data_IF_229981051149
#
_entry.id   IF_229981051149
#
_cell.length_a   1.000
_cell.length_b   1.000
_cell.length_c   1.000
_cell.angle_alpha   90.00
_cell.angle_beta   90.00
_cell.angle_gamma   90.00
#
_symmetry.space_group_name_H-M   'P 1'
#
loop_
_entity.id
_entity.type
_entity.pdbx_description
1 polymer ?
#
# COMPACT_ATOMS: atom_id res chain seq x y z
N UNK A 1 -21.39 5.10 28.81
CA UNK A 1 -20.35 5.12 28.48
C UNK A 1 -19.61 6.13 27.29
N UNK A 2 -19.09 7.38 27.45
CA UNK A 2 -18.36 7.47 26.22
C UNK A 2 -17.30 6.46 25.78
N UNK A 3 -16.93 6.46 24.30
CA UNK A 3 -15.85 5.76 23.74
C UNK A 3 -14.76 6.13 23.31
N UNK A 4 -13.73 5.99 24.20
CA UNK A 4 -12.39 6.46 24.30
C UNK A 4 -11.75 6.67 23.33
N UNK A 5 -10.97 7.73 22.80
CA UNK A 5 -10.00 7.84 21.63
C UNK A 5 -9.74 6.78 21.09
N UNK A 6 -9.14 5.97 21.55
CA UNK A 6 -8.38 4.77 21.59
C UNK A 6 -9.54 3.67 20.93
N UNK A 7 -10.70 3.73 21.33
CA UNK A 7 -11.75 2.74 20.85
C UNK A 7 -12.36 3.71 19.23
N UNK A 8 -12.55 5.03 19.28
CA UNK A 8 -12.69 5.61 17.89
C UNK A 8 -11.97 5.91 16.55
N UNK A 9 -10.65 5.88 16.70
CA UNK A 9 -9.31 5.66 16.04
C UNK A 9 -9.41 4.61 15.60
N UNK A 10 -9.06 2.97 16.34
CA UNK A 10 -9.36 1.98 16.52
C UNK A 10 -10.23 1.30 15.18
N UNK A 11 -11.81 2.01 15.15
CA UNK A 11 -12.90 1.86 14.54
C UNK A 11 -12.61 1.96 13.34
N UNK A 12 -12.49 3.33 13.15
CA UNK A 12 -11.88 3.86 11.97
C UNK A 12 -10.76 3.53 11.08
N UNK A 13 -9.83 3.03 11.55
CA UNK A 13 -8.36 2.43 10.80
C UNK A 13 -8.87 0.70 10.65
N UNK A 14 -9.67 0.28 11.16
CA UNK A 14 -10.20 -1.42 11.19
C UNK A 14 -10.88 -1.02 9.69
N UNK A 15 -11.79 -0.06 9.92
CA UNK A 15 -12.96 -0.37 8.77
C UNK A 15 -11.93 0.41 7.28
N UNK A 16 -11.09 1.04 7.12
CA UNK A 16 -10.67 1.44 6.22
C UNK A 16 -9.25 -0.12 5.64
N UNK A 17 -8.75 -0.47 6.93
CA UNK A 17 -7.72 -1.31 6.41
C UNK A 17 -8.48 -2.90 5.81
N UNK A 18 -10.31 -2.92 6.84
CA UNK A 18 -11.45 -3.53 6.52
C UNK A 18 -11.24 -3.92 4.83
N UNK A 19 -11.47 -2.89 4.42
CA UNK A 19 -11.77 -2.22 3.05
C UNK A 19 -11.13 -2.66 2.04
N UNK A 20 -9.47 -2.33 2.37
CA UNK A 20 -8.56 -2.36 1.59
C UNK A 20 -8.07 -4.14 1.71
N UNK A 21 -8.35 -4.63 2.69
CA UNK A 21 -7.59 -6.37 2.30
C UNK A 21 -8.90 -7.10 2.19
N UNK A 22 -10.02 -6.92 2.47
CA UNK A 22 -11.46 -7.52 1.64
C UNK A 22 -11.23 -7.20 0.36
N UNK A 23 -11.26 -5.99 -0.34
CA UNK A 23 -11.05 -5.54 -1.65
C UNK A 23 -10.00 -6.11 -2.64
N UNK A 24 -8.23 -6.51 -1.50
CA UNK A 24 -7.54 -7.29 -2.49
C UNK A 24 -8.04 -8.34 -2.65
N UNK A 25 -8.03 -9.30 -1.69
CA UNK A 25 -8.59 -10.68 -1.44
C UNK A 25 -9.71 -10.94 -2.56
N UNK A 26 -11.15 -10.25 -2.72
CA UNK A 26 -11.45 -10.05 -4.25
C UNK A 26 -11.14 -9.84 -4.84
N UNK A 27 -10.41 -9.05 -5.70
CA UNK A 27 -9.73 -8.89 -6.11
C UNK A 27 -8.60 -9.88 -7.07
N UNK A 28 -7.77 -10.49 -5.69
CA UNK A 28 -7.22 -11.76 -6.12
C UNK A 28 -8.05 -13.06 -6.31
N UNK A 29 -9.04 -13.07 -6.20
CA UNK A 29 -9.90 -14.14 -6.21
C UNK A 29 -10.66 -14.22 -7.54
N UNK A 30 -11.00 -13.02 -8.10
CA UNK A 30 -11.79 -12.61 -9.48
C UNK A 30 -10.36 -12.48 -10.28
N UNK A 31 -9.61 -12.56 -10.25
CA UNK A 31 -8.17 -12.60 -10.95
C UNK A 31 -8.11 -13.87 -11.50
N UNK A 32 -8.28 -15.14 -10.32
CA UNK A 32 -8.13 -16.15 -10.44
C UNK A 32 -9.30 -17.27 -11.35
N UNK A 33 -10.55 -16.37 -11.20
CA UNK A 33 -11.13 -16.87 -12.05
C UNK A 33 -11.56 -16.60 -13.24
N UNK A 34 -10.94 -15.07 -13.41
CA UNK A 34 -10.75 -14.93 -15.12
C UNK A 34 -9.86 -15.79 -15.70
N UNK A 35 -8.57 -15.93 -14.98
CA UNK A 35 -7.55 -16.78 -15.33
C UNK A 35 -8.26 -18.36 -15.61
N UNK A 36 -8.87 -19.20 -15.41
CA UNK A 36 -9.75 -20.06 -15.69
C UNK A 36 -10.84 -20.04 -16.08
N UNK A 37 -11.46 -18.72 -17.01
CA UNK A 37 -12.55 -18.90 -18.13
C UNK A 37 -11.76 -18.27 -18.55
N UNK A 38 -10.39 -17.66 -19.46
CA UNK A 38 -9.54 -17.30 -20.24
C UNK A 38 -10.35 -15.78 -20.30
N UNK A 39 -10.32 -15.31 -19.76
CA UNK A 39 -11.41 -13.97 -20.01
C UNK A 39 -10.41 -12.77 -19.43
N UNK A 40 -10.23 -11.66 -20.07
CA UNK A 40 -9.31 -10.12 -19.48
C UNK A 40 -10.43 -9.77 -18.07
N UNK A 41 -9.64 -9.43 -17.18
CA UNK A 41 -10.22 -8.73 -15.71
C UNK A 41 -9.22 -7.90 -15.97
N UNK A 42 -9.51 -6.76 -15.05
CA UNK A 42 -8.96 -5.53 -15.50
C UNK A 42 -7.93 -4.96 -15.91
N UNK A 43 -8.04 -5.45 -17.51
CA UNK A 43 -7.28 -4.75 -18.66
C UNK A 43 -6.14 -5.93 -18.28
N UNK A 44 -5.72 -6.58 -17.77
CA UNK A 44 -5.00 -7.90 -17.53
C UNK A 44 -6.04 -9.15 -18.46
N UNK A 45 -4.71 -9.43 -19.09
CA UNK A 45 -4.77 -11.57 -18.85
C UNK A 45 -3.77 -12.00 -18.03
N UNK A 46 -4.22 -12.69 -17.52
CA UNK A 46 -3.81 -13.67 -16.02
C UNK A 46 -3.29 -15.28 -16.64
N UNK A 47 -1.84 -15.73 -16.71
CA UNK A 47 -1.51 -16.72 -16.79
C UNK A 47 -0.88 -17.18 -15.38
N UNK A 48 -0.90 -18.73 -15.67
CA UNK A 48 -0.77 -19.29 -14.34
C UNK A 48 1.04 -20.36 -14.38
N UNK A 49 1.71 -19.10 -14.12
CA UNK A 49 3.34 -19.30 -14.12
C UNK A 49 4.05 -20.26 -13.29
N UNK A 50 5.04 -21.47 -13.50
CA UNK A 50 5.66 -21.84 -12.21
C UNK A 50 6.34 -21.23 -11.21
N UNK A 51 6.49 -20.78 -10.27
CA UNK A 51 7.63 -19.60 -9.39
C UNK A 51 8.63 -20.56 -8.68
N UNK A 52 9.77 -19.78 -8.54
CA UNK A 52 11.28 -20.65 -8.29
C UNK A 52 10.62 -21.70 -7.13
N UNK A 53 10.02 -21.78 -6.73
CA UNK A 53 9.26 -22.95 -5.47
C UNK A 53 9.25 -24.09 -6.55
N UNK A 54 8.27 -24.04 -7.88
CA UNK A 54 7.19 -24.69 -8.21
C UNK A 54 6.01 -24.89 -8.03
N UNK A 55 6.11 -24.05 -7.19
CA UNK A 55 3.82 -23.51 -7.02
C UNK A 55 3.54 -22.96 -7.98
N UNK A 56 2.16 -22.96 -8.76
CA UNK A 56 1.70 -22.60 -9.40
C UNK A 56 0.96 -20.74 -9.03
N UNK A 57 1.70 -19.65 -9.52
CA UNK A 57 1.29 -18.44 -9.20
C UNK A 57 0.66 -17.66 -10.64
N UNK A 58 -0.23 -16.64 -10.00
CA UNK A 58 -0.83 -15.75 -11.58
C UNK A 58 0.07 -14.63 -11.96
N UNK A 59 -0.21 -14.74 -12.92
CA UNK A 59 0.92 -13.55 -13.15
C UNK A 59 0.50 -12.40 -14.48
N UNK A 60 -0.03 -11.20 -13.90
CA UNK A 60 -0.51 -10.31 -15.02
C UNK A 60 0.31 -10.04 -15.96
N UNK A 61 -0.43 -10.00 -16.93
CA UNK A 61 -0.07 -10.06 -18.31
C UNK A 61 -0.80 -9.05 -19.06
N UNK A 62 -0.48 -7.70 -19.95
CA UNK A 62 -1.11 -7.06 -20.59
C UNK A 62 -1.02 -7.34 -21.70
N UNK A 63 -2.37 -7.58 -21.92
CA UNK A 63 -2.86 -8.25 -23.62
C UNK A 63 -1.86 -6.88 -24.50
N UNK A 64 -1.23 -7.50 -25.40
CA UNK A 64 -0.68 -6.54 -26.47
C UNK A 64 -2.25 -5.90 -27.50
N UNK A 65 -1.94 -4.42 -27.69
CA UNK A 65 -2.82 -4.08 -28.69
C UNK A 65 -3.03 -4.95 -30.05
N UNK A 66 -3.55 -5.16 -30.68
CA UNK A 66 -3.93 -6.38 -31.96
C UNK A 66 -3.04 -5.36 -32.79
N UNK A 67 -1.53 -4.76 -32.78
CA UNK A 67 -0.96 -4.34 -34.36
C UNK A 67 -1.01 -5.74 -35.14
N UNK A 68 -1.84 -4.89 -36.08
CA UNK A 68 -2.49 -5.54 -37.67
C UNK A 68 -1.27 -6.41 -37.47
N UNK A 69 -1.66 -7.59 -37.53
CA UNK A 69 -0.46 -9.17 -38.19
C UNK A 69 -0.12 -8.40 -39.41
N UNK A 70 1.08 -8.47 -39.46
CA UNK A 70 1.95 -8.76 -41.28
C UNK A 70 2.24 -9.80 -41.37
N UNK A 71 1.56 -10.04 -42.21
CA UNK A 71 1.81 -12.11 -42.21
C UNK A 71 3.45 -12.55 -42.41
N UNK A 72 4.29 -12.11 -42.01
CA UNK A 72 6.01 -12.70 -42.06
C UNK A 72 6.58 -12.58 -41.23
N UNK A 73 6.24 -13.06 -40.15
CA UNK A 73 7.26 -13.34 -39.24
C UNK A 73 7.33 -15.02 -38.48
N UNK A 74 8.25 -15.54 -38.88
CA UNK A 74 8.49 -17.26 -38.62
C UNK A 74 8.22 -17.66 -37.08
N UNK A 75 7.26 -18.45 -36.50
CA UNK A 75 7.65 -19.38 -34.94
C UNK A 75 9.35 -19.53 -34.65
N UNK A 76 9.52 -18.54 -34.51
CA UNK A 76 11.12 -18.55 -33.55
C UNK A 76 10.89 -17.79 -32.30
N UNK A 77 11.06 -19.07 -31.27
CA UNK A 77 10.56 -18.33 -30.04
C UNK A 77 10.50 -17.06 -29.13
N UNK A 78 9.13 -16.84 -29.15
CA UNK A 78 8.62 -16.01 -28.29
C UNK A 78 9.41 -15.49 -27.46
N UNK A 79 10.73 -14.81 -26.96
CA UNK A 79 10.55 -14.04 -25.51
C UNK A 79 9.62 -13.30 -25.74
N UNK A 80 9.21 -13.17 -24.71
CA UNK A 80 7.60 -12.17 -24.39
C UNK A 80 8.99 -11.07 -23.69
N UNK A 81 8.60 -9.75 -25.10
CA UNK A 81 9.13 -8.78 -24.27
C UNK A 81 8.00 -8.34 -22.97
N UNK A 82 8.13 -8.33 -21.62
CA UNK A 82 7.10 -8.25 -20.42
C UNK A 82 7.07 -6.81 -20.78
N UNK A 83 6.19 -5.85 -21.11
CA UNK A 83 5.88 -4.69 -21.56
C UNK A 83 5.36 -4.67 -19.76
N UNK A 84 6.14 -3.47 -18.94
CA UNK A 84 5.84 -3.24 -17.39
C UNK A 84 4.59 -3.17 -17.05
N UNK A 85 3.74 -3.71 -16.50
CA UNK A 85 2.03 -3.23 -15.93
C UNK A 85 1.86 -1.71 -15.60
N UNK A 86 2.81 -0.80 -15.26
CA UNK A 86 2.87 0.43 -15.23
C UNK A 86 2.04 0.92 -16.86
N UNK A 87 2.08 0.56 -17.56
CA UNK A 87 1.36 1.08 -19.01
C UNK A 87 -0.34 0.80 -19.21
N UNK A 88 -0.66 -0.01 -18.33
CA UNK A 88 -2.11 -0.33 -18.24
C UNK A 88 -2.42 1.11 -17.67
N UNK A 89 -3.82 1.58 -18.61
CA UNK A 89 -4.57 3.12 -18.39
C UNK A 89 -5.37 2.89 -17.03
N UNK A 90 -5.90 1.56 -16.74
CA UNK A 90 -6.61 1.45 -15.47
C UNK A 90 -6.14 1.79 -14.07
N UNK A 91 -4.90 1.22 -14.08
CA UNK A 91 -3.70 1.23 -13.05
C UNK A 91 -3.59 2.59 -13.06
N UNK A 92 -3.08 3.29 -13.97
CA UNK A 92 -2.63 4.94 -13.89
C UNK A 92 -3.51 5.48 -13.33
N UNK A 93 -4.90 5.23 -13.94
CA UNK A 93 -5.95 6.41 -13.44
C UNK A 93 -6.51 6.00 -12.11
N UNK A 94 -6.30 4.38 -11.08
CA UNK A 94 -6.36 4.21 -10.14
C UNK A 94 -5.05 4.60 -8.99
N UNK A 95 -4.20 4.65 -9.61
CA UNK A 95 -2.94 5.34 -8.84
C UNK A 95 -2.98 7.00 -9.00
N UNK A 96 -3.64 7.67 -9.81
CA UNK A 96 -3.81 9.14 -9.70
C UNK A 96 -5.05 9.24 -8.62
N UNK A 97 -5.95 8.53 -9.19
CA UNK A 97 -7.33 8.75 -7.85
C UNK A 97 -7.00 8.62 -6.34
N UNK A 98 -5.93 7.47 -6.34
CA UNK A 98 -5.60 6.77 -4.98
C UNK A 98 -5.15 8.10 -4.50
N UNK A 99 -3.64 8.97 -5.21
CA UNK A 99 -2.52 9.46 -4.56
C UNK A 99 -3.89 11.33 -4.41
N UNK A 100 -4.44 11.42 -5.60
CA UNK A 100 -4.94 12.77 -4.79
C UNK A 100 -5.76 12.43 -3.64
N UNK A 101 -7.09 11.63 -3.62
CA UNK A 101 -7.52 11.11 -2.48
C UNK A 101 -6.44 11.33 -1.17
N UNK A 102 -5.51 10.65 -1.39
CA UNK A 102 -4.51 10.86 0.43
C UNK A 102 -3.77 12.36 0.53
N UNK A 103 -3.48 12.71 -0.72
CA UNK A 103 -3.62 14.33 -0.62
C UNK A 103 -4.37 15.22 -0.43
N UNK A 104 -5.92 14.69 -0.63
CA UNK A 104 -7.02 15.35 -0.14
C UNK A 104 -7.38 15.52 1.16
N UNK A 105 -7.21 13.97 1.76
CA UNK A 105 -7.58 13.40 2.76
C UNK A 105 -6.89 14.33 3.92
N UNK A 106 -5.20 14.55 4.04
CA UNK A 106 -4.22 15.49 4.86
C UNK A 106 -4.79 16.58 4.47
N UNK A 107 -4.76 17.52 3.48
CA UNK A 107 -5.14 18.99 3.73
C UNK A 107 -6.33 19.35 3.96
N UNK A 108 -7.20 18.35 3.65
CA UNK A 108 -8.69 18.52 4.34
C UNK A 108 -9.12 18.37 5.81
N UNK A 109 -8.46 17.49 6.35
CA UNK A 109 -9.03 17.04 7.29
C UNK A 109 -8.85 18.16 8.49
N UNK A 110 -8.25 18.89 8.54
CA UNK A 110 -8.46 19.92 9.44
C UNK A 110 -9.71 21.50 9.32
N UNK A 111 -10.43 20.81 7.77
CA UNK A 111 -11.24 21.92 7.69
C UNK A 111 -12.94 21.01 7.43
N UNK A 112 -12.69 19.68 7.27
CA UNK A 112 -14.03 19.15 7.21
C UNK A 112 -13.41 17.67 6.83
N UNK A 113 -13.88 17.11 8.66
CA UNK A 113 -13.99 15.61 9.37
C UNK A 113 -14.90 14.79 8.07
N UNK A 114 -16.12 15.21 7.52
CA UNK A 114 -16.49 14.34 6.83
C UNK A 114 -16.24 14.08 5.63
N UNK A 115 -15.25 15.35 4.81
CA UNK A 115 -14.96 14.90 3.58
C UNK A 115 -14.03 14.38 3.38
N UNK A 116 -12.83 14.55 5.00
CA UNK A 116 -11.66 13.47 4.74
C UNK A 116 -12.07 12.49 5.15
N UNK A 117 -12.94 11.73 6.00
CA UNK A 117 -13.55 10.41 6.04
C UNK A 117 -14.04 10.23 4.76
N UNK A 118 -14.83 10.77 3.76
CA UNK A 118 -15.04 10.05 2.76
C UNK A 118 -14.04 9.97 1.18
N UNK A 119 -12.81 10.75 1.59
CA UNK A 119 -11.20 11.02 0.80
C UNK A 119 -10.60 9.30 1.41
N UNK A 120 -10.82 9.41 2.74
CA UNK A 120 -9.88 7.96 3.02
C UNK A 120 -10.65 6.83 2.71
N UNK A 121 -11.81 6.75 2.44
CA UNK A 121 -12.47 5.96 2.25
C UNK A 121 -12.36 5.40 0.68
N UNK A 122 -12.18 6.69 -0.57
CA UNK A 122 -12.29 6.00 -1.61
C UNK A 122 -10.65 6.16 -1.61
N UNK A 123 -9.52 6.40 -1.36
CA UNK A 123 -8.67 6.03 -1.16
C UNK A 123 -8.28 4.49 -0.97
N UNK A 124 -9.02 3.95 0.28
CA UNK A 124 -8.90 2.74 0.54
C UNK A 124 -9.64 1.44 -0.36
N UNK A 125 -10.74 2.18 -0.99
CA UNK A 125 -11.14 1.70 -1.83
C UNK A 125 -10.68 1.26 -3.38
N UNK A 126 -9.63 2.60 -3.74
CA UNK A 126 -8.89 2.07 -5.44
C UNK A 126 -7.65 2.09 -4.81
N UNK A 127 -7.41 1.41 -3.81
CA UNK A 127 -5.69 1.19 -3.11
C UNK A 127 -6.17 -0.46 -3.16
N UNK A 128 -7.36 -0.99 -2.74
CA UNK A 128 -7.76 -2.66 -3.08
C UNK A 128 -6.95 -3.14 -3.91
N UNK A 129 -7.88 -2.87 -5.33
CA UNK A 129 -7.13 -3.58 -6.26
C UNK A 129 -5.57 -3.40 -6.99
N UNK A 130 -5.08 -2.25 -6.52
CA UNK A 130 -3.88 -2.19 -6.56
C UNK A 130 -2.85 -2.62 -5.90
N UNK A 131 -3.64 -3.25 -4.72
CA UNK A 131 -2.83 -3.81 -3.51
C UNK A 131 -2.95 -5.30 -3.88
N UNK A 132 -3.60 -5.74 -5.13
CA UNK A 132 -4.08 -6.78 -5.21
C UNK A 132 -2.89 -7.33 -6.63
N UNK A 133 -3.35 -6.11 -7.45
CA UNK A 133 -2.10 -6.43 -8.56
C UNK A 133 -0.49 -6.32 -8.43
N UNK A 134 -0.21 -5.60 -7.43
CA UNK A 134 1.21 -5.61 -6.58
C UNK A 134 1.68 -7.17 -6.01
N UNK A 135 0.24 -7.19 -5.69
CA UNK A 135 0.44 -8.96 -4.44
C UNK A 135 0.90 -10.28 -5.71
N UNK A 136 0.11 -10.26 -6.75
CA UNK A 136 0.21 -10.35 -7.74
C UNK A 136 1.73 -10.27 -8.45
N UNK A 137 2.01 -9.72 -8.65
CA UNK A 137 3.43 -9.52 -9.81
C UNK A 137 4.65 -9.65 -8.43
N UNK A 138 4.47 -9.68 -7.41
CA UNK A 138 5.98 -9.89 -6.62
C UNK A 138 5.24 -11.27 -5.68
N UNK A 139 4.99 -12.07 -6.13
CA UNK A 139 4.55 -13.63 -5.64
C UNK A 139 3.37 -13.93 -4.85
N UNK A 140 2.30 -14.37 -4.92
CA UNK A 140 1.46 -14.21 -3.87
C UNK A 140 1.60 -14.26 -2.48
N UNK A 141 2.28 -15.63 -2.13
CA UNK A 141 2.86 -16.03 -1.46
C UNK A 141 3.80 -15.28 -0.29
N UNK A 142 4.29 -14.22 -1.04
CA UNK A 142 5.46 -13.07 -0.58
C UNK A 142 4.63 -12.22 -0.21
N UNK A 143 3.61 -11.58 -1.24
CA UNK A 143 2.47 -10.87 -0.69
C UNK A 143 1.54 -10.77 0.33
N UNK A 144 1.32 -12.27 0.72
CA UNK A 144 0.55 -12.80 2.12
C UNK A 144 1.57 -12.59 3.28
N UNK A 145 3.07 -12.73 3.16
CA UNK A 145 3.73 -12.94 4.31
C UNK A 145 4.32 -11.77 4.34
N UNK A 146 4.12 -10.57 3.54
CA UNK A 146 4.26 -9.53 3.55
C UNK A 146 3.19 -8.51 4.63
N UNK A 147 2.24 -8.62 4.26
CA UNK A 147 0.65 -8.37 5.01
C UNK A 147 1.18 -8.94 6.44
N UNK A 148 1.59 -10.48 6.75
CA UNK A 148 1.85 -10.41 8.13
C UNK A 148 2.65 -9.93 8.96
N UNK A 149 3.98 -9.85 8.36
CA UNK A 149 4.95 -9.08 8.92
C UNK A 149 4.50 -7.82 8.83
N UNK A 150 3.60 -6.67 8.07
CA UNK A 150 3.00 -5.35 8.34
C UNK A 150 2.63 -5.47 9.77
N UNK A 151 1.16 -6.26 9.79
CA UNK A 151 0.63 -6.77 11.21
C UNK A 151 1.31 -7.14 12.19
N UNK A 152 2.37 -7.55 12.20
CA UNK A 152 3.23 -8.16 13.13
C UNK A 152 4.22 -6.86 13.27
N UNK A 153 4.83 -6.63 12.45
CA UNK A 153 5.36 -4.96 12.74
C UNK A 153 4.52 -3.88 13.53
N UNK A 154 3.36 -3.40 13.23
CA UNK A 154 2.22 -2.44 13.43
C UNK A 154 1.78 -2.97 14.84
N UNK A 155 2.01 -4.19 15.13
CA UNK A 155 1.35 -4.42 16.55
C UNK A 155 2.29 -4.36 17.49
N UNK A 156 3.84 -4.98 17.32
CA UNK A 156 5.12 -4.53 18.01
C UNK A 156 5.15 -2.84 18.04
N UNK A 157 4.88 -2.22 17.45
CA UNK A 157 4.96 -0.67 17.30
C UNK A 157 4.23 0.30 17.86
N UNK A 158 2.66 -0.75 18.04
CA UNK A 158 1.56 0.16 19.38
C UNK A 158 2.11 0.23 20.42
N UNK A 159 2.57 -1.82 20.68
CA UNK A 159 3.25 -2.14 21.95
C UNK A 159 4.17 -1.20 22.56
N UNK A 160 5.15 -0.94 21.76
CA UNK A 160 6.42 -0.01 22.45
C UNK A 160 5.66 1.52 22.40
N UNK A 161 4.78 2.23 21.47
CA UNK A 161 4.61 3.19 21.56
C UNK A 161 3.67 3.72 22.40
N UNK A 162 2.64 2.65 22.95
CA UNK A 162 2.24 3.02 24.00
C UNK A 162 2.15 2.61 25.64
N UNK A 163 3.19 1.35 25.53
CA UNK A 163 3.26 0.79 26.56
C UNK A 163 4.81 1.24 27.66
N UNK A 164 5.85 1.65 26.50
CA UNK A 164 7.16 2.01 26.94
C UNK A 164 7.59 3.17 28.17
N UNK A 165 6.65 3.58 28.18
CA UNK A 165 6.73 4.96 28.58
C UNK A 165 7.85 6.33 28.64
N UNK A 166 7.96 5.93 27.47
CA UNK A 166 8.97 6.92 26.43
C UNK A 166 8.48 8.00 26.13
N UNK A 167 8.58 8.84 25.85
CA UNK A 167 7.88 10.37 25.20
C UNK A 167 8.85 10.44 23.88
N UNK A 168 8.35 9.48 22.72
CA UNK A 168 8.60 10.02 21.48
C UNK A 168 8.59 11.18 20.55
N UNK A 169 8.13 12.31 21.04
CA UNK A 169 7.93 13.45 20.57
C UNK A 169 9.24 14.00 19.85
N UNK A 170 10.52 13.45 20.03
CA UNK A 170 11.83 14.15 20.01
C UNK A 170 11.91 13.98 18.48
N UNK A 171 11.49 12.83 18.25
CA UNK A 171 11.67 11.33 16.78
C UNK A 171 11.13 13.10 15.52
N UNK A 172 9.86 13.27 16.01
CA UNK A 172 9.20 14.17 15.34
C UNK A 172 9.83 14.94 14.00
N UNK A 173 11.12 15.90 14.12
CA UNK A 173 12.08 16.35 13.01
C UNK A 173 12.63 15.24 12.45
N UNK A 174 13.05 14.50 12.95
CA UNK A 174 13.83 13.67 12.66
C UNK A 174 13.08 12.94 11.64
N UNK A 175 12.31 12.05 11.58
CA UNK A 175 10.57 11.51 11.02
C UNK A 175 10.63 12.44 10.13
N UNK A 176 10.58 13.68 10.03
CA UNK A 176 9.81 14.79 8.89
C UNK A 176 11.14 14.68 7.62
N UNK A 177 12.59 14.94 8.00
CA UNK A 177 13.26 15.20 7.31
C UNK A 177 13.73 13.69 6.38
N UNK A 178 13.14 12.93 7.36
CA UNK A 178 13.24 11.38 6.68
C UNK A 178 12.56 11.40 5.59
N UNK A 179 11.44 11.26 5.85
CA UNK A 179 10.61 11.57 4.86
C UNK A 179 10.81 11.91 3.56
N UNK A 180 11.32 13.58 3.62
CA UNK A 180 11.60 14.21 2.61
C UNK A 180 12.75 13.58 1.62
N UNK A 181 13.31 13.05 2.82
CA UNK A 181 14.86 12.59 2.01
C UNK A 181 13.99 10.71 0.87
N UNK A 182 13.35 10.02 1.66
CA UNK A 182 12.58 9.37 1.12
C UNK A 182 11.18 9.58 -0.06
N UNK A 183 10.96 10.72 0.05
CA UNK A 183 10.31 10.94 -1.17
C UNK A 183 11.11 11.76 -2.31
N UNK A 184 12.23 12.35 -1.93
CA UNK A 184 13.22 12.59 -2.69
C UNK A 184 14.01 11.88 -3.52
N UNK A 185 13.95 10.74 -3.14
CA UNK A 185 14.97 8.87 -3.19
C UNK A 185 13.79 8.64 -4.54
N UNK A 186 12.40 8.53 -4.12
CA UNK A 186 11.45 7.91 -5.06
C UNK A 186 11.48 8.63 -6.44
N UNK A 187 11.46 10.25 -6.14
CA UNK A 187 11.48 11.15 -7.50
C UNK A 187 12.78 11.01 -8.19
N UNK A 188 14.07 10.68 -7.96
CA UNK A 188 14.77 10.83 -8.09
C UNK A 188 15.37 9.32 -9.01
N UNK A 189 14.88 7.94 -8.52
CA UNK A 189 14.14 6.68 -9.65
C UNK A 189 12.96 7.03 -10.53
N UNK A 190 12.30 7.58 -10.17
CA UNK A 190 11.06 8.04 -11.60
C UNK A 190 11.64 9.16 -12.64
N UNK A 191 13.08 9.56 -12.43
CA UNK A 191 13.32 10.55 -13.50
C UNK A 191 14.22 10.01 -14.08
N UNK A 192 15.36 8.85 -12.91
CA UNK A 192 16.73 8.75 -13.86
C UNK A 192 16.95 6.96 -13.88
N UNK A 193 15.95 6.49 -13.65
CA UNK A 193 16.15 4.92 -13.11
C UNK A 193 16.93 4.47 -11.77
N UNK A 194 16.65 3.33 -11.37
CA UNK A 194 17.92 2.67 -10.39
C UNK A 194 17.81 1.39 -10.54
N UNK A 195 19.24 0.94 -10.14
CA UNK A 195 19.35 -0.59 -9.93
C UNK A 195 18.50 -1.44 -8.31
N UNK A 196 18.74 -2.16 -8.81
CA UNK A 196 17.33 -3.47 -8.23
C UNK A 196 18.34 -3.36 -6.91
N UNK A 197 19.20 -3.31 -6.57
CA UNK A 197 20.00 -3.60 -4.95
C UNK A 197 19.70 -1.89 -4.41
N UNK A 198 19.78 -0.83 -5.13
CA UNK A 198 19.49 0.67 -4.47
C UNK A 198 17.81 0.41 -4.16
N UNK A 199 16.90 0.24 -4.87
CA UNK A 199 15.26 0.03 -5.12
C UNK A 199 15.17 -0.93 -3.66
N UNK A 200 15.85 -2.34 -3.08
CA UNK A 200 15.78 -2.78 -2.28
C UNK A 200 16.08 -2.10 -0.85
N UNK A 201 17.54 -1.29 -0.96
CA UNK A 201 18.05 -0.45 -0.07
C UNK A 201 17.46 0.50 0.71
N UNK A 202 16.11 1.32 -0.37
CA UNK A 202 15.79 1.97 -0.14
C UNK A 202 14.52 1.47 0.69
N UNK A 203 13.87 -0.19 0.24
CA UNK A 203 12.99 0.06 0.63
C UNK A 203 12.75 -0.52 2.10
N UNK A 204 14.03 -1.19 2.45
CA UNK A 204 14.19 -1.48 3.96
C UNK A 204 14.29 -0.43 4.85
N UNK A 205 15.28 0.48 4.23
CA UNK A 205 14.86 2.41 4.92
C UNK A 205 13.48 2.85 5.16
N UNK A 206 13.19 2.77 4.19
CA UNK A 206 11.24 3.10 4.32
C UNK A 206 10.79 2.50 4.96
N UNK A 207 11.29 0.68 5.25
CA UNK A 207 10.14 -0.01 5.98
C UNK A 207 10.75 0.51 7.64
N UNK A 208 11.57 0.72 7.94
CA UNK A 208 12.59 1.06 9.38
C UNK A 208 11.95 2.23 9.75
N UNK A 209 11.61 3.23 8.17
CA UNK A 209 11.11 4.85 8.61
C UNK A 209 9.56 4.46 9.21
N UNK A 210 9.02 4.07 8.23
CA UNK A 210 7.37 3.77 8.80
C UNK A 210 7.28 2.67 10.15
N UNK A 211 7.62 2.10 10.51
CA UNK A 211 8.04 1.67 11.43
C UNK A 211 8.36 2.41 13.06
N UNK A 212 9.31 3.35 12.67
CA UNK A 212 9.48 4.47 13.64
C UNK A 212 8.28 5.44 13.39
N UNK A 213 7.67 5.52 12.49
CA UNK A 213 6.64 6.65 12.37
C UNK A 213 4.85 6.10 13.41
N UNK A 214 5.11 4.98 13.17
CA UNK A 214 3.74 3.94 13.80
C UNK A 214 4.56 3.85 15.06
N UNK A 215 5.12 3.65 16.18
CA UNK A 215 5.86 3.77 16.76
C UNK A 215 5.24 5.62 17.65
N UNK A 216 6.13 6.35 17.02
CA UNK A 216 5.39 7.95 17.19
C UNK A 216 4.11 7.99 17.18
N UNK A 217 3.28 7.56 16.19
CA UNK A 217 2.06 7.85 16.22
C UNK A 217 1.09 7.19 17.23
N UNK A 218 1.32 6.19 18.01
CA UNK A 218 0.56 4.99 18.56
C UNK A 218 1.47 5.82 19.93
N UNK A 219 2.46 6.41 20.32
CA UNK A 219 2.36 7.15 21.87
C UNK A 219 1.77 8.41 21.79
N UNK A 220 1.71 9.27 20.74
CA UNK A 220 1.18 10.39 19.92
C UNK A 220 -0.20 10.13 20.75
N UNK A 221 -0.78 9.07 20.08
CA UNK A 221 -2.10 8.45 20.58
C UNK A 221 -2.67 8.30 21.90
N UNK A 222 -1.71 7.57 22.24
CA UNK A 222 -2.11 7.77 23.91
C UNK A 222 -1.84 9.30 24.80
N UNK A 223 -0.91 9.88 24.18
CA UNK A 223 -0.92 11.44 24.73
C UNK A 223 -1.80 11.92 24.88
N UNK A 224 -2.20 11.82 23.39
CA UNK A 224 -3.42 12.55 23.70
C UNK A 224 -4.99 12.53 24.26
N UNK A 225 -4.49 10.43 24.42
CA UNK A 225 -5.91 10.16 25.34
C UNK A 225 -5.78 10.50 26.73
N UNK A 226 -4.59 10.59 27.28
CA UNK A 226 -4.33 10.99 28.70
C UNK A 226 -4.30 12.10 28.97
N UNK A 227 -4.33 13.40 27.93
CA UNK A 227 -4.76 14.40 28.40
C UNK A 227 -6.25 14.72 28.12
N UNK A 228 -7.26 13.59 27.97
CA UNK A 228 -8.67 13.76 27.82
C UNK A 228 -9.03 13.96 26.55
N UNK A 229 -8.52 14.31 25.54
CA UNK A 229 -9.03 14.58 24.49
C UNK A 229 -9.85 13.49 23.48
N UNK A 230 -11.01 13.29 23.42
CA UNK A 230 -12.01 12.53 23.48
C UNK A 230 -12.69 12.82 22.01
N UNK A 231 -12.23 13.77 20.82
CA UNK A 231 -13.40 13.79 20.08
C UNK A 231 -12.89 13.27 18.64
N UNK A 232 -14.22 13.20 17.58
CA UNK A 232 -14.60 12.22 16.44
C UNK A 232 -13.08 13.51 15.52
N UNK A 233 -13.03 14.60 15.02
CA UNK A 233 -11.88 15.33 14.85
C UNK A 233 -10.53 14.49 15.17
N UNK A 234 -10.26 14.12 16.12
CA UNK A 234 -8.67 14.38 16.31
C UNK A 234 -8.76 12.90 16.36
N UNK A 235 -9.85 11.80 16.72
CA UNK A 235 -9.77 10.03 16.07
C UNK A 235 -9.44 9.81 14.82
N UNK A 236 -10.18 10.66 13.97
CA UNK A 236 -9.85 10.79 12.35
C UNK A 236 -9.01 11.31 11.98
N UNK A 237 -7.58 12.34 12.79
CA UNK A 237 -6.90 12.71 12.25
C UNK A 237 -5.51 12.10 13.08
N UNK A 238 -5.60 10.95 14.05
CA UNK A 238 -4.78 9.76 14.27
C UNK A 238 -5.24 8.46 13.25
N UNK A 239 -5.95 8.14 12.96
CA UNK A 239 -6.94 6.90 12.04
C UNK A 239 -5.88 7.45 10.54
N UNK A 240 -5.86 8.66 10.21
CA UNK A 240 -5.45 9.21 9.11
C UNK A 240 -4.10 8.82 8.76
N UNK A 241 -3.45 9.07 10.05
CA UNK A 241 -2.15 9.27 10.46
C UNK A 241 -1.13 7.45 10.22
N UNK A 242 -1.95 6.98 11.12
CA UNK A 242 -1.75 5.28 11.25
C UNK A 242 -2.64 4.87 10.13
N UNK A 243 -3.36 4.93 9.18
CA UNK A 243 -3.40 4.36 8.07
C UNK A 243 -2.28 4.22 6.96
N UNK A 244 -1.74 5.86 7.04
CA UNK A 244 -1.10 6.06 5.67
C UNK A 244 0.53 5.20 6.31
N UNK A 245 1.13 5.07 7.59
CA UNK A 245 1.92 4.61 7.93
C UNK A 245 1.91 2.93 7.47
N UNK A 246 0.57 2.47 8.29
CA UNK A 246 0.34 1.04 7.93
C UNK A 246 0.55 0.75 6.02
N UNK A 247 -0.13 1.79 5.58
CA UNK A 247 0.16 1.14 3.72
C UNK A 247 1.45 1.69 3.29
N UNK A 248 2.47 2.76 3.58
CA UNK A 248 3.45 2.99 2.99
C UNK A 248 4.76 1.50 4.15
N UNK A 249 4.55 1.43 4.98
CA UNK A 249 5.26 -0.10 5.57
C UNK A 249 4.81 -1.54 4.58
N UNK A 250 3.86 -1.34 4.57
CA UNK A 250 3.15 -2.85 3.69
C UNK A 250 4.15 -2.43 1.99
N UNK A 251 3.70 -1.13 1.57
CA UNK A 251 4.17 -1.04 0.31
C UNK A 251 5.67 -1.32 0.43
N UNK A 252 6.45 -0.67 1.14
CA UNK A 252 7.92 -0.79 1.00
C UNK A 252 8.63 -2.07 1.75
N UNK A 253 7.64 -2.82 2.56
CA UNK A 253 8.17 -4.32 2.83
C UNK A 253 7.89 -5.36 1.57
N UNK A 254 6.83 -4.71 0.39
CA UNK A 254 6.17 -5.24 -0.66
C UNK A 254 7.62 -5.27 -1.81
N UNK A 255 8.31 -4.01 -1.94
CA UNK A 255 9.11 -3.38 -2.79
C UNK A 255 10.74 -4.20 -2.37
N UNK A 256 10.65 -4.46 -1.43
CA UNK A 256 11.99 -5.05 -0.58
C UNK A 256 11.88 -6.57 -0.92
N UNK A 257 10.85 -7.58 -0.71
CA UNK A 257 10.22 -8.86 -0.98
C UNK A 257 10.61 -9.94 -2.40
N UNK A 258 9.87 -8.26 -3.31
CA UNK A 258 10.01 -8.59 -4.52
C UNK A 258 11.24 -8.42 -5.08
#
# INVERSE_FOLDING_TARGET
METSLYVKTALILSIQLGIVFIGCYCFIRYARQSCMEDRPFFGFRFEAKKNSRGELDLVPIVPEPLIKASPSVKASTREYDEEPIQHNPLVIKLVLVWFVSNLGMIFLAPVSTLLSATLMTISSITFAPLLGVMMLEADENDGLRTILFTLFITFAAALVGMYSGIDFSFMREFLFYSLCVLILFGLVRLLFGMSDALVRFKAIVGAILFTLFLVYDFNRLKQLNDFGVNDWVTALHMAISLYLDIINLLLELLEAMG
#
